data_IF_705087952245
#
_entry.id   IF_705087952245
#
_cell.length_a   1.000
_cell.length_b   1.000
_cell.length_c   1.000
_cell.angle_alpha   90.00
_cell.angle_beta   90.00
_cell.angle_gamma   90.00
#
_symmetry.space_group_name_H-M   'P 1'
#
loop_
_entity.id
_entity.type
_entity.pdbx_description
1 polymer ?
#
# COMPACT_ATOMS: atom_id res chain seq x y z
N UNK A 1 15.77 9.37 -0.14
CA UNK A 1 16.59 8.85 -1.61
C UNK A 1 16.34 7.75 -2.73
N UNK A 2 15.03 8.08 -3.06
CA UNK A 2 14.62 7.41 -4.48
C UNK A 2 13.78 8.67 -4.96
N UNK A 3 13.75 9.28 -6.16
CA UNK A 3 13.48 10.53 -6.26
C UNK A 3 13.77 11.73 -5.44
N UNK A 4 15.02 11.12 -4.83
CA UNK A 4 16.49 12.42 -3.89
C UNK A 4 18.07 11.73 -4.29
N UNK A 5 18.57 11.63 -5.22
CA UNK A 5 20.27 10.84 -5.66
C UNK A 5 20.61 10.84 -4.31
N UNK A 6 21.14 9.51 -4.01
CA UNK A 6 22.80 9.08 -3.43
C UNK A 6 22.56 8.04 -3.86
N UNK A 7 23.38 6.62 -4.13
CA UNK A 7 23.65 5.28 -4.29
C UNK A 7 24.32 4.75 -3.38
N UNK A 8 24.48 3.99 -2.13
CA UNK A 8 25.95 3.71 -1.66
C UNK A 8 26.32 2.40 -1.88
N UNK A 9 26.73 1.30 -2.72
CA UNK A 9 27.11 0.47 -2.41
C UNK A 9 28.47 -0.24 -2.15
N UNK A 10 28.54 -0.76 -0.97
CA UNK A 10 29.87 -1.04 -0.48
C UNK A 10 30.21 -2.51 0.00
N UNK A 11 31.53 -3.24 -1.20
CA UNK A 11 31.46 -4.55 -0.77
C UNK A 11 32.92 -4.65 0.35
N UNK A 12 32.57 -5.36 1.09
CA UNK A 12 33.46 -6.43 1.18
C UNK A 12 33.85 -7.56 1.47
N UNK A 13 34.93 -8.19 0.94
CA UNK A 13 35.60 -9.55 0.66
C UNK A 13 36.79 -9.34 2.00
N UNK A 14 36.74 -10.70 2.74
CA UNK A 14 37.73 -10.63 3.39
C UNK A 14 37.67 -11.96 3.96
N UNK A 15 38.60 -13.34 2.93
CA UNK A 15 39.96 -13.97 3.23
C UNK A 15 39.55 -14.88 4.55
N UNK A 16 39.53 -16.13 3.78
CA UNK A 16 39.23 -17.61 4.51
C UNK A 16 40.82 -17.82 4.80
N UNK A 17 41.25 -18.34 6.22
CA UNK A 17 41.80 -19.25 6.60
C UNK A 17 41.82 -20.03 7.81
N UNK A 18 41.76 -21.19 7.66
CA UNK A 18 42.29 -22.29 8.05
C UNK A 18 42.52 -22.74 9.81
N UNK A 19 41.79 -23.52 10.53
CA UNK A 19 42.13 -24.60 11.38
C UNK A 19 41.37 -25.02 12.63
N UNK A 20 41.11 -26.11 12.34
CA UNK A 20 40.07 -26.94 13.33
C UNK A 20 40.76 -26.91 14.80
N UNK A 21 39.69 -27.19 16.03
CA UNK A 21 39.58 -28.38 16.46
C UNK A 21 38.97 -28.18 18.04
N UNK A 22 38.07 -28.71 18.59
CA UNK A 22 37.70 -29.13 19.67
C UNK A 22 37.26 -28.14 20.78
N UNK A 23 35.58 -27.51 20.89
CA UNK A 23 35.15 -27.75 22.18
C UNK A 23 33.39 -27.71 21.97
N UNK A 24 32.49 -28.62 22.34
CA UNK A 24 31.37 -28.04 23.33
C UNK A 24 30.60 -27.41 22.22
N UNK A 25 29.78 -27.77 21.38
CA UNK A 25 28.63 -26.99 20.95
C UNK A 25 27.68 -27.06 22.23
N UNK A 26 27.82 -25.80 22.98
CA UNK A 26 26.91 -25.26 23.70
C UNK A 26 25.84 -24.47 22.65
N UNK A 27 25.07 -24.51 22.32
CA UNK A 27 23.88 -23.99 22.06
C UNK A 27 23.32 -22.94 22.64
N UNK A 28 24.47 -22.11 22.22
CA UNK A 28 23.99 -20.42 22.76
C UNK A 28 22.51 -19.96 22.06
N UNK A 29 21.34 -20.49 22.68
CA UNK A 29 20.18 -19.47 22.36
C UNK A 29 20.87 -17.81 22.18
N UNK A 30 21.09 -16.88 21.64
CA UNK A 30 21.60 -15.71 21.40
C UNK A 30 20.40 -15.42 22.46
N UNK A 31 20.54 -14.89 23.77
CA UNK A 31 19.67 -14.43 24.07
C UNK A 31 19.03 -12.87 23.25
N UNK A 32 17.97 -12.85 22.76
CA UNK A 32 17.58 -11.72 22.18
C UNK A 32 16.92 -10.58 23.00
N UNK A 33 18.03 -10.33 23.22
CA UNK A 33 17.97 -8.85 23.92
C UNK A 33 16.76 -7.69 23.21
N UNK A 34 16.02 -7.35 24.76
CA UNK A 34 14.58 -7.17 24.27
C UNK A 34 14.85 -5.75 24.08
N UNK A 35 14.42 -5.20 22.52
CA UNK A 35 14.74 -3.69 22.28
C UNK A 35 14.93 -2.86 23.31
N UNK A 36 14.93 -1.77 23.18
CA UNK A 36 15.24 -0.62 24.17
C UNK A 36 13.81 0.38 24.09
N UNK A 37 13.11 0.75 24.57
CA UNK A 37 12.00 1.64 24.63
C UNK A 37 12.50 2.80 23.44
N UNK A 38 13.49 3.11 23.81
CA UNK A 38 13.92 4.86 22.97
C UNK A 38 14.17 4.23 21.48
N UNK A 39 14.90 3.18 21.28
CA UNK A 39 15.24 2.78 20.11
C UNK A 39 14.07 1.90 19.14
N UNK A 40 12.78 1.17 20.55
CA UNK A 40 11.68 0.98 19.35
C UNK A 40 10.98 2.64 18.63
N UNK A 41 10.92 3.43 19.63
CA UNK A 41 10.67 4.65 19.31
C UNK A 41 11.41 5.36 17.96
N UNK A 42 12.18 5.09 18.25
CA UNK A 42 12.91 6.06 17.02
C UNK A 42 13.25 5.06 15.44
N UNK A 43 12.85 3.49 15.67
CA UNK A 43 12.62 3.03 14.41
C UNK A 43 11.04 3.05 13.83
N UNK A 44 10.18 3.73 14.53
CA UNK A 44 9.12 3.98 14.53
C UNK A 44 8.64 5.29 13.57
N UNK A 45 9.54 6.04 14.58
CA UNK A 45 9.26 7.57 13.71
C UNK A 45 10.41 7.65 12.12
N UNK A 46 11.22 6.38 12.46
CA UNK A 46 12.05 6.74 10.95
C UNK A 46 10.70 5.89 9.96
N UNK A 47 10.31 4.65 10.59
CA UNK A 47 9.11 4.50 9.93
C UNK A 47 8.47 5.22 8.73
N UNK A 48 7.53 5.99 10.12
CA UNK A 48 6.73 6.90 9.46
C UNK A 48 7.44 8.13 8.73
N UNK A 49 8.40 8.23 8.74
CA UNK A 49 9.13 9.61 8.13
C UNK A 49 9.44 8.55 6.62
N UNK A 50 9.85 7.37 6.26
CA UNK A 50 9.71 6.60 5.14
C UNK A 50 8.28 6.88 4.27
N UNK A 51 7.18 6.51 5.11
CA UNK A 51 6.17 6.47 4.40
C UNK A 51 5.84 7.94 3.64
N UNK A 52 6.19 9.34 4.52
CA UNK A 52 6.01 10.14 4.14
C UNK A 52 6.66 10.74 2.53
N UNK A 53 7.98 10.02 2.86
CA UNK A 53 9.17 10.57 1.84
C UNK A 53 8.23 9.32 0.54
N UNK A 54 7.89 8.30 0.84
CA UNK A 54 6.61 7.44 -0.71
C UNK A 54 5.49 8.41 -0.84
N UNK A 55 4.81 8.53 0.02
CA UNK A 55 3.54 9.05 0.19
C UNK A 55 3.65 10.92 -0.58
N UNK A 56 4.64 11.35 -0.35
CA UNK A 56 4.43 12.45 -1.13
C UNK A 56 4.98 12.64 -2.71
N UNK A 57 6.22 11.56 -2.47
CA UNK A 57 6.45 11.24 -4.28
C UNK A 57 5.18 11.24 -5.42
N UNK A 58 4.43 9.59 -4.57
CA UNK A 58 3.26 9.68 -5.71
C UNK A 58 2.51 10.90 -5.67
N UNK A 59 1.83 11.54 -4.69
CA UNK A 59 1.02 12.40 -4.69
C UNK A 59 1.03 14.01 -5.99
N UNK A 60 2.54 13.89 -6.03
CA UNK A 60 3.63 14.85 -6.56
C UNK A 60 3.64 14.49 -8.26
N UNK A 61 4.13 13.28 -8.05
CA UNK A 61 4.48 12.84 -9.42
C UNK A 61 4.04 11.72 -10.30
N UNK A 62 2.95 11.12 -9.20
CA UNK A 62 2.64 10.02 -9.82
C UNK A 62 0.73 10.04 -9.87
N UNK A 63 -0.03 10.79 -8.86
CA UNK A 63 -1.04 11.05 -8.47
C UNK A 63 -1.88 11.77 -9.75
N UNK A 64 -3.44 11.02 -10.43
CA UNK A 64 -4.07 10.21 -9.86
C UNK A 64 -3.48 8.66 -10.17
N UNK A 65 -2.61 8.14 -11.12
CA UNK A 65 -2.15 7.22 -11.54
C UNK A 65 -2.05 5.88 -10.39
N UNK A 66 -2.19 4.38 -10.81
CA UNK A 66 -2.27 3.55 -9.84
C UNK A 66 -0.68 3.29 -8.98
N UNK A 67 0.09 3.04 -9.81
CA UNK A 67 1.68 4.08 -8.97
C UNK A 67 2.70 4.74 -9.76
N UNK A 68 3.46 4.79 -8.22
CA UNK A 68 4.66 5.73 -9.07
C UNK A 68 5.52 4.71 -9.26
N UNK A 69 6.01 5.43 -10.27
CA UNK A 69 7.29 4.63 -11.17
C UNK A 69 8.71 5.56 -10.39
N UNK A 70 9.34 4.78 -9.32
CA UNK A 70 10.41 5.75 -8.59
C UNK A 70 11.47 6.66 -9.44
N UNK A 71 12.09 5.76 -10.49
CA UNK A 71 13.21 6.07 -10.96
C UNK A 71 12.97 7.22 -12.56
N UNK A 72 11.80 7.14 -12.86
CA UNK A 72 11.73 8.10 -13.93
C UNK A 72 10.68 9.38 -12.96
N UNK A 73 10.49 8.99 -11.74
CA UNK A 73 9.65 10.15 -11.15
C UNK A 73 7.90 10.77 -11.58
N UNK A 74 7.50 9.35 -12.44
CA UNK A 74 6.19 9.24 -13.36
C UNK A 74 5.02 8.45 -12.85
N UNK A 75 3.88 8.63 -12.82
CA UNK A 75 2.93 7.54 -12.69
C UNK A 75 2.65 6.57 -13.58
N UNK A 76 2.30 5.32 -13.48
CA UNK A 76 2.02 4.36 -13.82
C UNK A 76 0.42 4.08 -14.28
N UNK A 77 0.45 4.24 -15.52
CA UNK A 77 -1.45 4.12 -16.18
C UNK A 77 -1.51 2.69 -17.29
N UNK A 78 -2.45 1.87 -16.56
CA UNK A 78 -2.52 0.56 -17.34
C UNK A 78 -2.69 0.56 -19.17
N UNK A 79 -2.05 0.30 -20.06
CA UNK A 79 -2.45 0.57 -21.54
C UNK A 79 -1.56 1.88 -22.35
N UNK A 80 -0.85 2.80 -21.23
CA UNK A 80 0.12 3.41 -21.69
C UNK A 80 1.27 3.36 -21.54
N UNK A 81 1.92 2.51 -20.44
CA UNK A 81 3.31 2.21 -19.97
C UNK A 81 3.42 0.93 -20.33
N UNK A 82 4.41 0.73 -20.58
CA UNK A 82 4.77 -1.03 -21.00
C UNK A 82 4.70 -1.82 -20.44
N UNK A 83 3.76 -2.88 -20.44
CA UNK A 83 3.00 -3.64 -19.90
C UNK A 83 4.11 -4.46 -18.73
N UNK A 84 4.05 -5.10 -17.86
CA UNK A 84 4.88 -5.84 -16.97
C UNK A 84 5.12 -7.48 -16.82
N UNK A 85 3.63 -7.72 -17.60
CA UNK A 85 2.95 -9.15 -17.24
C UNK A 85 1.96 -9.45 -15.72
N UNK A 86 1.67 -10.17 -15.42
CA UNK A 86 0.73 -10.52 -14.12
C UNK A 86 0.88 -9.33 -13.48
N UNK A 87 1.84 -8.60 -12.68
CA UNK A 87 2.20 -7.54 -12.09
C UNK A 87 0.96 -6.28 -11.99
N UNK A 88 0.79 -6.22 -13.40
CA UNK A 88 0.11 -5.25 -13.66
C UNK A 88 -1.59 -5.16 -14.05
N UNK A 89 -1.91 -6.38 -12.88
CA UNK A 89 -3.47 -7.07 -13.47
C UNK A 89 -4.10 -6.36 -12.21
N UNK A 90 -3.26 -5.83 -11.01
CA UNK A 90 -3.56 -5.06 -10.10
C UNK A 90 -3.83 -3.65 -10.17
N UNK A 91 -3.53 -3.06 -11.62
CA UNK A 91 -3.57 -1.81 -12.18
C UNK A 91 -5.07 -1.71 -13.07
N UNK A 92 -5.93 -1.12 -12.36
CA UNK A 92 -7.44 -0.63 -13.35
C UNK A 92 -7.56 0.47 -13.41
N UNK A 93 -6.50 1.41 -13.60
CA UNK A 93 -6.40 2.79 -12.75
C UNK A 93 -7.51 3.80 -12.35
N UNK A 94 -7.16 3.31 -11.08
CA UNK A 94 -8.64 3.55 -9.88
C UNK A 94 -7.55 4.42 -8.85
N UNK A 95 -6.46 4.96 -8.76
CA UNK A 95 -5.24 5.22 -7.98
C UNK A 95 -5.07 4.37 -6.75
N UNK A 96 -4.70 3.24 -7.38
CA UNK A 96 -4.91 2.01 -6.74
C UNK A 96 -3.83 2.36 -4.90
N UNK A 97 -2.86 3.13 -5.38
CA UNK A 97 -2.19 3.46 -3.86
C UNK A 97 -2.37 4.52 -3.03
N UNK A 98 -3.42 5.49 -3.66
CA UNK A 98 -4.68 6.37 -2.86
C UNK A 98 -5.39 5.54 -2.30
N UNK A 99 -5.84 4.37 -2.49
CA UNK A 99 -6.93 3.77 -1.76
C UNK A 99 -5.99 2.48 -1.15
N UNK A 100 -5.14 2.29 -1.42
CA UNK A 100 -4.17 1.39 -0.41
C UNK A 100 -3.97 2.48 0.94
N UNK A 101 -3.81 3.48 0.58
CA UNK A 101 -2.62 4.46 1.70
C UNK A 101 -3.84 5.27 2.64
N UNK A 102 -5.10 5.19 2.39
CA UNK A 102 -6.39 5.64 3.27
C UNK A 102 -6.37 5.12 4.64
N UNK A 103 -6.06 4.02 5.31
CA UNK A 103 -5.78 3.36 6.34
C UNK A 103 -4.95 3.13 6.88
N UNK A 104 -3.43 3.93 6.45
CA UNK A 104 -2.34 3.88 7.02
C UNK A 104 -2.05 5.48 7.89
N UNK A 105 -2.72 6.62 6.52
CA UNK A 105 -2.92 7.89 7.15
C UNK A 105 -3.80 7.78 8.83
N UNK A 106 -4.57 7.35 8.36
CA UNK A 106 -5.59 6.97 10.51
C UNK A 106 -4.33 6.49 11.16
N UNK A 107 -3.67 5.39 11.17
CA UNK A 107 -2.50 4.99 11.45
C UNK A 107 -1.46 5.44 12.34
N UNK A 108 -1.11 6.36 11.30
CA UNK A 108 0.31 7.63 11.43
C UNK A 108 -0.32 8.49 12.60
N UNK A 109 -1.82 9.00 12.20
CA UNK A 109 -2.62 10.14 13.04
C UNK A 109 -2.97 10.93 12.29
N UNK A 110 -2.66 11.00 10.91
CA UNK A 110 -2.55 12.07 10.16
C UNK A 110 -3.97 12.39 9.49
N UNK A 111 -4.93 12.73 9.81
CA UNK A 111 -6.40 12.46 10.34
C UNK A 111 -6.55 13.79 8.89
N UNK A 112 -6.06 14.91 8.52
CA UNK A 112 -5.69 15.64 8.07
C UNK A 112 -5.81 15.52 6.98
N UNK A 113 -4.39 14.60 6.44
CA UNK A 113 -4.46 13.98 4.60
C UNK A 113 -4.98 13.18 4.80
N UNK A 114 -5.95 11.91 5.65
CA UNK A 114 -6.62 11.41 5.45
C UNK A 114 -8.40 11.88 4.92
N UNK A 115 -8.86 13.38 5.32
CA UNK A 115 -9.43 13.57 4.72
C UNK A 115 -9.64 14.24 3.88
N UNK A 116 -8.20 14.60 3.24
CA UNK A 116 -8.03 15.21 2.30
C UNK A 116 -8.17 14.07 0.98
N UNK A 117 -7.33 13.18 1.42
CA UNK A 117 -7.41 11.94 0.40
C UNK A 117 -8.86 11.33 0.01
N UNK A 118 -9.79 11.03 1.44
CA UNK A 118 -10.59 10.01 1.12
C UNK A 118 -11.77 11.16 -0.19
N UNK A 119 -11.52 12.76 0.29
CA UNK A 119 -12.53 13.76 -1.05
C UNK A 119 -11.67 13.20 -2.39
N UNK A 120 -10.25 13.08 -2.37
CA UNK A 120 -9.46 12.81 -3.63
C UNK A 120 -10.18 11.61 -4.19
N UNK A 121 -10.27 10.07 -3.81
CA UNK A 121 -10.49 9.06 -4.08
C UNK A 121 -12.22 9.49 -4.59
N UNK A 122 -12.88 10.20 -3.63
CA UNK A 122 -14.81 10.09 -4.16
C UNK A 122 -14.87 10.87 -5.49
N UNK A 123 -13.62 12.17 -5.45
CA UNK A 123 -13.66 13.08 -6.70
C UNK A 123 -13.14 12.11 -7.79
N UNK A 124 -11.86 11.43 -7.96
CA UNK A 124 -11.01 11.32 -9.03
C UNK A 124 -11.32 9.77 -9.39
N UNK A 125 -12.05 9.10 -8.25
CA UNK A 125 -11.53 7.05 -8.64
C UNK A 125 -12.85 6.92 -9.39
N UNK A 126 -13.00 5.85 -10.76
CA UNK A 126 -13.81 5.47 -11.23
C UNK A 126 -13.41 3.91 -11.44
N UNK A 127 -14.49 3.05 -11.36
CA UNK A 127 -14.40 1.35 -11.88
C UNK A 127 -14.85 0.95 -13.04
N UNK A 128 -15.30 2.09 -13.45
CA UNK A 128 -16.05 1.97 -15.38
C UNK A 128 -14.74 2.35 -15.96
N UNK A 129 -13.58 0.84 -15.91
CA UNK A 129 -12.52 1.43 -17.38
C UNK A 129 -12.74 0.10 -18.28
N UNK A 130 -12.73 0.03 -19.15
CA UNK A 130 -12.45 -1.12 -20.06
C UNK A 130 -10.91 -1.65 -20.27
N UNK A 131 -11.24 -2.16 -18.73
CA UNK A 131 -9.26 -2.79 -18.20
C UNK A 131 -9.46 -4.66 -17.80
N UNK A 132 -8.78 -5.38 -18.02
CA UNK A 132 -8.76 -6.85 -17.22
C UNK A 132 -8.32 -6.58 -16.33
N UNK A 133 -8.82 -6.79 -14.84
CA UNK A 133 -8.09 -6.71 -13.72
C UNK A 133 -8.10 -7.90 -12.91
N UNK A 134 -7.55 -8.09 -12.24
CA UNK A 134 -7.14 -9.55 -10.97
C UNK A 134 -8.27 -9.63 -10.03
N UNK A 135 -9.45 -10.47 -10.57
CA UNK A 135 -10.10 -10.32 -8.76
C UNK A 135 -9.64 -10.82 -7.27
N UNK A 136 -8.61 -11.46 -7.10
CA UNK A 136 -8.03 -11.19 -5.84
C UNK A 136 -7.42 -9.96 -5.40
N UNK A 137 -6.49 -9.36 -6.68
CA UNK A 137 -6.00 -7.91 -6.44
C UNK A 137 -6.84 -7.11 -6.27
N UNK A 138 -7.82 -6.76 -7.09
CA UNK A 138 -8.85 -5.95 -6.59
C UNK A 138 -9.27 -6.25 -5.47
N UNK A 139 -10.36 -7.31 -5.63
CA UNK A 139 -10.77 -7.85 -3.70
C UNK A 139 -9.88 -7.56 -2.57
N UNK A 140 -8.73 -7.78 -2.15
CA UNK A 140 -8.13 -7.07 -1.57
C UNK A 140 -7.21 -5.98 -1.28
N UNK A 141 -6.97 -5.09 -2.05
CA UNK A 141 -6.67 -3.82 -2.39
C UNK A 141 -7.53 -2.49 -2.06
N UNK A 142 -8.28 -2.75 -3.31
CA UNK A 142 -9.05 -1.97 -3.54
C UNK A 142 -10.71 -1.87 -2.73
N UNK A 143 -11.32 -3.18 -2.73
CA UNK A 143 -12.73 -3.68 -1.80
C UNK A 143 -11.93 -3.84 -0.63
N UNK A 144 -10.84 -4.27 0.22
CA UNK A 144 -10.47 -4.08 1.47
C UNK A 144 -10.35 -2.28 1.70
N UNK A 145 -8.82 -1.92 0.86
CA UNK A 145 -8.92 -0.26 1.03
C UNK A 145 -10.26 0.41 1.62
N UNK A 146 -11.34 0.79 0.31
CA UNK A 146 -12.30 1.15 0.60
C UNK A 146 -13.49 1.15 1.49
N UNK A 147 -13.48 -0.70 2.24
CA UNK A 147 -14.54 -0.64 3.24
C UNK A 147 -13.16 -0.40 4.89
N UNK A 148 -11.95 -0.63 4.32
CA UNK A 148 -11.47 -0.58 5.95
C UNK A 148 -11.55 1.07 6.32
N UNK A 149 -11.16 2.25 4.90
CA UNK A 149 -11.17 3.92 4.98
C UNK A 149 -12.48 4.04 5.50
N UNK A 150 -13.67 3.31 5.20
CA UNK A 150 -15.32 3.47 5.37
C UNK A 150 -15.30 3.36 7.22
N UNK A 151 -14.71 2.21 7.28
CA UNK A 151 -15.13 2.29 9.14
C UNK A 151 -14.43 2.86 9.47
N UNK A 152 -12.90 3.49 9.53
CA UNK A 152 -12.24 4.31 9.89
C UNK A 152 -12.89 5.44 9.69
N UNK A 153 -13.97 6.28 9.01
CA UNK A 153 -14.27 6.96 8.81
C UNK A 153 -15.51 7.44 9.94
N UNK A 154 -16.18 6.61 10.29
CA UNK A 154 -17.00 5.97 10.45
C UNK A 154 -16.84 6.25 12.24
N UNK A 155 -15.89 5.93 12.21
CA UNK A 155 -15.21 5.80 13.60
C UNK A 155 -14.70 7.01 14.32
N UNK A 156 -13.84 7.80 13.53
CA UNK A 156 -13.30 9.23 13.63
C UNK A 156 -14.87 9.80 14.14
N UNK A 157 -15.56 10.24 12.74
CA UNK A 157 -16.87 10.80 12.88
C UNK A 157 -17.29 10.73 14.53
N UNK A 158 -17.43 9.67 15.19
CA UNK A 158 -17.75 9.44 16.68
C UNK A 158 -17.07 10.04 17.69
N UNK A 159 -15.59 9.76 17.67
CA UNK A 159 -14.79 10.06 18.64
C UNK A 159 -14.00 10.95 18.29
N UNK A 160 -13.51 11.69 17.57
CA UNK A 160 -12.72 12.91 17.23
C UNK A 160 -13.30 13.51 16.17
N UNK A 161 -15.00 13.49 16.16
CA UNK A 161 -15.85 14.58 15.64
C UNK A 161 -14.95 15.26 13.91
N UNK A 162 -14.10 14.43 13.40
CA UNK A 162 -13.30 15.02 11.60
C UNK A 162 -14.60 13.99 11.21
N UNK A 163 -14.32 14.39 9.82
CA UNK A 163 -15.38 14.04 8.36
C UNK A 163 -16.60 14.21 8.70
N UNK A 164 -17.22 15.24 9.21
CA UNK A 164 -18.67 15.35 9.75
C UNK A 164 -19.27 15.10 8.08
N UNK A 165 -18.72 15.47 6.91
CA UNK A 165 -19.54 15.75 5.92
C UNK A 165 -19.61 14.46 5.08
N UNK A 166 -18.90 13.36 5.24
CA UNK A 166 -18.79 11.92 4.94
C UNK A 166 -20.19 11.29 5.40
N UNK A 167 -20.63 10.73 4.28
CA UNK A 167 -22.17 10.18 4.02
C UNK A 167 -21.70 8.74 3.88
N UNK A 168 -20.65 8.24 3.65
CA UNK A 168 -20.86 6.59 3.20
C UNK A 168 -20.56 6.30 1.87
N UNK A 169 -19.54 7.54 1.26
CA UNK A 169 -19.56 7.04 0.26
C UNK A 169 -18.56 6.00 -0.26
N UNK A 170 -17.52 6.00 0.19
CA UNK A 170 -16.78 4.52 0.13
C UNK A 170 -17.08 3.22 0.37
N UNK A 171 -18.12 3.71 1.16
CA UNK A 171 -19.25 2.59 1.51
C UNK A 171 -20.06 1.86 0.05
N UNK A 172 -20.35 2.88 -0.44
CA UNK A 172 -20.95 2.72 -1.82
C UNK A 172 -20.07 2.41 -3.15
N UNK A 173 -19.22 3.11 -3.23
CA UNK A 173 -17.87 2.86 -3.82
C UNK A 173 -17.47 1.02 -3.55
N UNK A 174 -17.13 0.34 -2.41
CA UNK A 174 -17.19 -0.59 -2.49
C UNK A 174 -18.15 -1.44 -2.87
N UNK A 175 -18.91 -0.88 -2.96
CA UNK A 175 -20.48 -1.66 -3.13
C UNK A 175 -20.65 -2.05 -4.78
N UNK A 176 -20.24 -0.92 -5.78
CA UNK A 176 -20.29 -0.70 -7.37
C UNK A 176 -19.36 -1.98 -7.53
N UNK A 177 -17.96 -1.49 -6.98
CA UNK A 177 -16.54 -2.66 -7.36
C UNK A 177 -17.12 -3.87 -6.90
N UNK A 178 -17.51 -4.84 -5.42
CA UNK A 178 -18.41 -5.42 -5.45
C UNK A 178 -19.44 -6.51 -6.23
N UNK A 179 -20.33 -5.41 -7.08
CA UNK A 179 -21.03 -5.78 -8.26
C UNK A 179 -20.47 -6.05 -9.02
N UNK A 180 -19.32 -5.65 -9.58
CA UNK A 180 -18.46 -5.53 -10.97
C UNK A 180 -17.43 -7.15 -10.52
N UNK A 181 -17.07 -7.29 -9.76
CA UNK A 181 -16.28 -8.02 -9.12
C UNK A 181 -17.22 -9.69 -9.16
N UNK A 182 -18.62 -9.61 -8.94
CA UNK A 182 -19.22 -11.14 -9.10
C UNK A 182 -19.84 -11.66 -10.37
N UNK A 183 -19.64 -11.07 -11.61
CA UNK A 183 -19.64 -11.85 -12.26
C UNK A 183 -18.79 -13.16 -12.28
N UNK A 184 -17.59 -12.67 -12.35
CA UNK A 184 -16.16 -13.65 -12.18
C UNK A 184 -16.52 -15.05 -11.95
N UNK A 185 -16.94 -14.92 -10.48
CA UNK A 185 -17.65 -16.10 -9.80
C UNK A 185 -19.07 -17.21 -10.58
N UNK A 186 -19.64 -16.13 -11.58
CA UNK A 186 -20.79 -17.56 -12.20
C UNK A 186 -19.58 -18.27 -12.98
N UNK A 187 -19.38 -19.22 -12.44
CA UNK A 187 -18.72 -20.47 -13.14
C UNK A 187 -19.73 -21.87 -12.69
N UNK A 188 -19.65 -22.77 -13.18
CA UNK A 188 -20.36 -23.96 -12.52
C UNK A 188 -20.23 -24.70 -11.40
N UNK A 189 -18.68 -24.32 -10.75
CA UNK A 189 -18.09 -24.21 -9.79
C UNK A 189 -18.34 -23.52 -8.47
N UNK A 190 -18.84 -22.15 -8.93
CA UNK A 190 -18.40 -21.03 -8.11
C UNK A 190 -17.05 -20.67 -7.65
N UNK A 191 -16.12 -20.85 -8.14
CA UNK A 191 -14.66 -20.49 -8.08
C UNK A 191 -14.44 -19.57 -9.08
N UNK A 192 -13.89 -18.22 -8.69
CA UNK A 192 -14.22 -17.09 -9.61
C UNK A 192 -13.06 -17.57 -10.93
N UNK A 193 -13.28 -16.43 -12.63
CA UNK A 193 -12.09 -16.64 -12.80
C UNK A 193 -11.25 -15.42 -11.80
N UNK A 194 -10.16 -15.77 -12.63
CA UNK A 194 -8.91 -14.98 -12.48
C UNK A 194 -8.86 -13.91 -12.84
N UNK A 195 -9.28 -13.57 -13.89
CA UNK A 195 -9.40 -12.10 -14.62
C UNK A 195 -10.41 -11.91 -15.63
#
# INVERSE_FOLDING_TARGET
MFCSSTFVVIRYLVSISVIFLFNSQQCYCEETVPMLKRERLALRDEARDMFYHAYRAYMENAYPADELMPLSCAGRYRGLTPNRGDIDDSLGNFSLTLIDTLDTLVILGDLEEFDHAVKLVIRDVSFDNDVVVSVFETNIRVLGGLLSAHILAGYLQQRAEVLQWYRGELLNMAKDLGYRLLPAFNTTTGIPHSR
#
